data_IF_112836678928
#
_entry.id   IF_112836678928
#
_cell.length_a   1.000
_cell.length_b   1.000
_cell.length_c   1.000
_cell.angle_alpha   90.00
_cell.angle_beta   90.00
_cell.angle_gamma   90.00
#
_symmetry.space_group_name_H-M   'P 1'
#
loop_
_entity.id
_entity.type
_entity.pdbx_description
1 polymer ?
#
# COMPACT_ATOMS: atom_id res chain seq x y z
N UNK A 1 27.78 -50.87 -12.07
CA UNK A 1 26.48 -50.33 -11.46
C UNK A 1 26.91 -49.30 -10.30
N UNK A 2 26.92 -47.90 -11.46
CA UNK A 2 26.98 -46.85 -10.36
C UNK A 2 25.54 -45.99 -10.38
N UNK A 3 24.75 -45.58 -9.69
CA UNK A 3 23.38 -45.31 -10.01
C UNK A 3 23.32 -43.63 -9.59
N UNK A 4 24.00 -42.56 -9.66
CA UNK A 4 24.15 -41.27 -9.23
C UNK A 4 22.21 -40.75 -8.74
N UNK A 5 21.93 -40.32 -7.64
CA UNK A 5 20.71 -39.90 -7.23
C UNK A 5 21.42 -38.32 -6.88
N UNK A 6 20.17 -37.91 -7.95
CA UNK A 6 20.04 -36.84 -7.93
C UNK A 6 18.98 -36.29 -7.18
N UNK A 7 19.19 -35.25 -6.22
CA UNK A 7 18.13 -34.53 -5.12
C UNK A 7 17.45 -33.80 -5.75
N UNK A 8 16.12 -33.85 -6.31
CA UNK A 8 15.73 -32.62 -6.24
C UNK A 8 15.03 -31.78 -5.67
N UNK A 9 15.06 -30.41 -5.64
CA UNK A 9 15.05 -29.31 -4.28
C UNK A 9 13.43 -29.08 -4.22
N UNK A 10 12.27 -29.43 -3.55
CA UNK A 10 11.18 -29.16 -3.43
C UNK A 10 11.56 -27.88 -2.74
N UNK A 11 10.84 -26.89 -3.37
CA UNK A 11 10.16 -26.03 -2.80
C UNK A 11 8.93 -25.60 -2.09
N UNK A 12 8.92 -25.10 -0.82
CA UNK A 12 7.72 -25.13 0.24
C UNK A 12 6.59 -24.47 -0.85
N UNK A 13 5.98 -25.22 -1.88
CA UNK A 13 4.58 -24.29 -2.04
C UNK A 13 3.95 -24.12 -0.65
N UNK A 14 3.06 -23.30 -1.22
CA UNK A 14 1.67 -23.48 0.20
C UNK A 14 1.14 -25.02 0.08
N UNK A 15 1.30 -25.81 1.00
CA UNK A 15 0.71 -26.70 1.11
C UNK A 15 -1.13 -26.33 1.79
N UNK A 16 -1.64 -26.26 0.44
CA UNK A 16 -3.52 -26.20 1.13
C UNK A 16 -3.73 -27.76 1.55
N UNK A 17 -3.33 -27.34 3.05
CA UNK A 17 -4.46 -28.05 3.75
C UNK A 17 -5.50 -28.76 3.68
N UNK A 18 -5.77 -30.23 3.26
CA UNK A 18 -7.16 -30.72 2.75
C UNK A 18 -7.94 -30.45 3.73
N UNK A 19 -9.47 -30.09 2.92
CA UNK A 19 -10.23 -29.94 3.76
C UNK A 19 -10.63 -31.28 4.63
N UNK A 20 -11.18 -30.90 6.18
CA UNK A 20 -11.34 -31.25 7.46
C UNK A 20 -12.76 -31.98 6.98
N UNK A 21 -12.41 -33.45 6.85
CA UNK A 21 -13.81 -34.05 6.62
C UNK A 21 -15.12 -34.31 7.47
N UNK A 22 -15.93 -33.52 6.77
CA UNK A 22 -17.19 -33.59 7.49
C UNK A 22 -17.34 -34.39 8.63
N UNK A 23 -17.55 -33.09 9.95
CA UNK A 23 -18.39 -33.85 11.25
C UNK A 23 -19.96 -34.40 11.19
N UNK A 24 -20.02 -35.38 11.17
CA UNK A 24 -21.73 -35.72 10.84
C UNK A 24 -22.52 -35.29 11.62
N UNK A 25 -23.64 -34.85 10.37
CA UNK A 25 -24.71 -34.43 10.65
C UNK A 25 -25.38 -33.67 11.79
N UNK A 26 -25.26 -32.74 12.12
CA UNK A 26 -26.52 -32.30 13.07
C UNK A 26 -27.23 -30.67 12.15
N UNK A 27 -28.46 -30.65 11.47
CA UNK A 27 -28.82 -29.65 10.72
C UNK A 27 -28.54 -28.71 9.82
N UNK A 28 -28.56 -29.41 8.66
CA UNK A 28 -28.28 -28.71 7.46
C UNK A 28 -29.38 -27.93 6.90
N UNK A 29 -29.12 -26.37 7.44
CA UNK A 29 -30.17 -25.76 6.56
C UNK A 29 -29.77 -25.10 5.39
N UNK A 30 -30.73 -25.79 4.40
CA UNK A 30 -30.08 -25.56 2.93
C UNK A 30 -30.29 -23.91 2.59
N UNK A 31 -29.02 -23.65 2.47
CA UNK A 31 -28.78 -21.78 2.29
C UNK A 31 -29.08 -21.56 0.29
N UNK A 32 -29.41 -23.03 -0.42
CA UNK A 32 -29.34 -22.98 -1.81
C UNK A 32 -30.12 -21.92 -2.58
N UNK A 33 -31.05 -21.13 -1.84
CA UNK A 33 -31.87 -20.33 -2.38
C UNK A 33 -31.41 -18.63 -1.75
N UNK A 34 -30.08 -18.63 -1.42
CA UNK A 34 -29.47 -16.96 -0.85
C UNK A 34 -28.94 -16.66 -1.87
N UNK A 35 -29.74 -15.65 -2.76
CA UNK A 35 -28.74 -14.88 -4.19
C UNK A 35 -27.75 -13.87 -3.37
N UNK A 36 -27.07 -13.44 -4.10
CA UNK A 36 -26.61 -12.31 -3.94
C UNK A 36 -27.62 -10.99 -4.28
N UNK A 37 -27.63 -10.04 -3.08
CA UNK A 37 -28.63 -8.77 -3.49
C UNK A 37 -28.02 -8.03 -4.39
N UNK A 38 -26.76 -7.60 -5.22
CA UNK A 38 -26.00 -6.39 -6.03
C UNK A 38 -25.93 -7.20 -7.17
N UNK A 39 -25.77 -8.96 -7.53
CA UNK A 39 -26.16 -9.17 -8.79
C UNK A 39 -26.84 -9.91 -9.39
N UNK A 40 -28.02 -10.12 -8.01
CA UNK A 40 -29.26 -11.54 -8.16
C UNK A 40 -28.70 -13.13 -8.23
N UNK A 41 -27.56 -13.48 -8.52
CA UNK A 41 -26.75 -14.66 -8.55
C UNK A 41 -26.51 -15.29 -7.34
N UNK A 42 -26.86 -16.59 -7.15
CA UNK A 42 -26.44 -17.63 -6.68
C UNK A 42 -25.18 -18.56 -6.64
N UNK A 43 -24.71 -17.96 -7.71
CA UNK A 43 -23.31 -18.23 -7.83
C UNK A 43 -21.71 -18.15 -6.97
N UNK A 44 -21.11 -18.57 -6.93
CA UNK A 44 -20.11 -18.61 -5.73
C UNK A 44 -21.09 -18.53 -4.55
N UNK A 45 -21.15 -19.68 -3.99
CA UNK A 45 -21.60 -19.51 -2.47
C UNK A 45 -20.70 -19.47 -1.02
N UNK A 46 -19.17 -20.05 -1.67
CA UNK A 46 -18.37 -19.79 -0.96
C UNK A 46 -17.79 -18.30 -0.51
N UNK A 47 -18.29 -17.38 -1.31
CA UNK A 47 -17.80 -15.84 -1.76
C UNK A 47 -19.02 -14.96 -1.13
N UNK A 48 -20.20 -15.54 -0.39
CA UNK A 48 -21.23 -14.96 -0.47
C UNK A 48 -21.21 -14.81 1.15
N UNK A 49 -21.32 -13.60 1.96
CA UNK A 49 -21.43 -13.24 2.92
C UNK A 49 -22.58 -12.57 3.55
N UNK A 50 -23.12 -13.06 4.57
CA UNK A 50 -24.45 -12.86 5.13
C UNK A 50 -24.35 -11.36 5.65
N UNK A 51 -25.05 -10.32 6.01
CA UNK A 51 -25.38 -9.26 6.80
C UNK A 51 -26.14 -9.68 8.28
N UNK A 52 -25.47 -9.95 9.61
CA UNK A 52 -25.70 -10.28 10.81
C UNK A 52 -27.12 -9.62 11.36
N UNK A 53 -27.57 -8.13 10.36
CA UNK A 53 -28.48 -7.98 10.97
C UNK A 53 -29.96 -8.00 9.86
N UNK A 54 -29.63 -8.67 8.63
CA UNK A 54 -30.74 -8.85 7.59
C UNK A 54 -31.06 -10.27 6.95
N UNK A 55 -29.73 -11.13 6.94
CA UNK A 55 -29.63 -11.98 6.53
C UNK A 55 -29.51 -12.47 5.22
N UNK A 56 -29.03 -11.09 4.65
CA UNK A 56 -29.43 -11.15 3.11
C UNK A 56 -28.01 -11.06 2.73
N UNK A 57 -27.69 -11.66 1.44
CA UNK A 57 -26.40 -12.33 0.99
C UNK A 57 -25.57 -11.30 0.01
N UNK A 58 -24.52 -11.29 -0.24
CA UNK A 58 -24.12 -10.17 -0.59
C UNK A 58 -22.30 -10.90 -1.17
N UNK A 59 -21.92 -10.93 -2.58
CA UNK A 59 -20.67 -11.94 -2.70
C UNK A 59 -19.64 -10.73 -2.05
N UNK A 60 -18.43 -11.36 -1.51
CA UNK A 60 -17.25 -10.60 -1.39
C UNK A 60 -16.63 -9.50 -2.43
N UNK A 61 -16.85 -10.52 -3.28
CA UNK A 61 -16.57 -9.68 -4.88
C UNK A 61 -17.90 -8.39 -5.71
N UNK A 62 -19.13 -8.51 -4.91
CA UNK A 62 -19.70 -7.44 -5.23
C UNK A 62 -19.94 -6.30 -4.37
N UNK A 63 -19.83 -6.71 -3.28
CA UNK A 63 -19.31 -5.41 -1.81
C UNK A 63 -18.99 -4.09 -2.94
N UNK A 64 -19.31 -3.36 -1.90
CA UNK A 64 -18.39 -1.98 -2.59
C UNK A 64 -18.06 -1.46 -1.00
N UNK A 65 -16.54 -1.19 -0.58
CA UNK A 65 -15.63 -1.34 -0.82
C UNK A 65 -15.64 -3.35 -1.18
N UNK A 66 -14.69 -3.76 -2.43
CA UNK A 66 -15.25 -5.36 -2.09
C UNK A 66 -13.82 -5.71 -0.91
N UNK A 67 -14.11 -7.07 -0.67
CA UNK A 67 -13.99 -7.39 0.44
C UNK A 67 -13.15 -8.44 -0.08
N UNK A 68 -11.75 -8.82 0.37
CA UNK A 68 -10.86 -9.63 -0.36
C UNK A 68 -11.25 -11.41 0.79
N UNK A 69 -11.71 -11.26 1.75
CA UNK A 69 -11.86 -12.40 2.82
C UNK A 69 -13.50 -12.01 3.42
N UNK A 70 -14.08 -12.78 4.18
CA UNK A 70 -15.19 -12.60 5.26
C UNK A 70 -14.42 -11.78 6.26
N UNK A 71 -14.48 -10.07 6.72
CA UNK A 71 -14.46 -9.87 7.99
C UNK A 71 -14.24 -10.86 8.94
N UNK A 72 -13.39 -10.44 10.21
CA UNK A 72 -13.38 -11.10 11.43
C UNK A 72 -14.31 -10.04 11.87
N UNK A 73 -15.47 -10.74 12.57
CA UNK A 73 -16.27 -10.17 13.40
C UNK A 73 -17.48 -9.92 12.82
N UNK A 74 -18.59 -8.89 13.40
CA UNK A 74 -20.08 -8.57 12.49
C UNK A 74 -19.97 -8.06 11.63
N UNK A 75 -20.54 -8.21 10.12
CA UNK A 75 -20.89 -7.42 8.93
C UNK A 75 -22.32 -6.76 8.95
N UNK A 76 -22.53 -5.62 8.55
CA UNK A 76 -23.71 -5.21 8.23
C UNK A 76 -23.89 -4.78 6.67
N UNK A 77 -24.22 -5.44 5.87
CA UNK A 77 -24.80 -4.42 4.83
C UNK A 77 -24.94 -3.25 4.44
N UNK A 78 -25.01 -2.15 3.32
CA UNK A 78 -25.34 -0.87 3.42
C UNK A 78 -26.59 -0.20 3.82
N UNK A 79 -27.75 -1.41 3.50
CA UNK A 79 -29.10 -0.85 4.29
C UNK A 79 -29.26 -0.68 5.91
N UNK A 80 -28.36 -1.71 6.31
CA UNK A 80 -28.26 -2.34 7.79
C UNK A 80 -27.11 -1.54 8.69
N UNK A 81 -26.48 -1.29 8.00
CA UNK A 81 -25.20 -0.15 8.40
C UNK A 81 -25.78 0.80 8.69
N UNK A 82 -25.72 1.82 9.36
CA UNK A 82 -25.65 3.26 9.54
C UNK A 82 -24.34 4.15 8.50
N UNK A 83 -24.29 3.64 7.31
CA UNK A 83 -23.33 4.81 6.45
C UNK A 83 -23.55 6.37 5.95
N UNK A 84 -23.17 6.82 7.27
CA UNK A 84 -22.99 8.29 7.51
C UNK A 84 -21.32 7.98 6.76
N UNK A 85 -21.47 8.91 5.56
CA UNK A 85 -20.20 9.41 5.05
C UNK A 85 -19.06 9.20 6.12
N UNK A 86 -17.65 8.72 6.29
CA UNK A 86 -17.09 8.89 7.14
C UNK A 86 -17.14 10.47 7.32
N UNK A 87 -17.02 10.70 9.00
CA UNK A 87 -17.26 12.32 9.11
C UNK A 87 -15.65 12.60 9.06
N UNK A 88 -15.80 13.84 8.16
CA UNK A 88 -14.64 14.78 7.64
C UNK A 88 -13.76 15.34 9.42
N UNK A 89 -12.37 14.77 9.29
CA UNK A 89 -11.72 15.34 10.23
C UNK A 89 -11.97 16.59 10.69
N UNK A 90 -11.72 17.22 11.84
CA UNK A 90 -12.09 18.50 11.67
C UNK A 90 -11.09 19.27 11.15
N UNK A 91 -11.11 20.35 10.47
CA UNK A 91 -10.56 21.07 9.25
C UNK A 91 -9.95 21.77 10.76
N UNK A 92 -9.12 21.87 11.48
CA UNK A 92 -8.74 22.70 12.44
C UNK A 92 -7.08 22.57 12.22
N UNK A 93 -6.25 23.36 12.08
CA UNK A 93 -4.91 23.59 11.99
C UNK A 93 -4.25 22.78 13.21
N UNK A 94 -4.53 23.08 14.36
CA UNK A 94 -3.65 22.77 15.80
C UNK A 94 -3.98 20.86 15.79
N UNK A 95 -5.11 20.39 15.61
CA UNK A 95 -5.33 19.18 15.48
C UNK A 95 -5.21 18.84 14.40
N UNK A 96 -4.31 18.84 13.11
CA UNK A 96 -3.48 18.62 11.82
C UNK A 96 -2.25 18.25 12.11
N UNK A 97 -1.50 19.43 12.63
CA UNK A 97 -0.93 19.43 13.24
C UNK A 97 -0.13 18.15 14.11
N UNK A 98 -1.27 18.05 15.62
CA UNK A 98 -0.76 17.17 16.52
C UNK A 98 -1.16 16.02 15.85
N UNK A 99 -1.84 15.70 15.28
CA UNK A 99 -2.30 13.97 14.08
C UNK A 99 -1.11 13.82 13.98
N UNK A 100 -0.60 14.78 12.53
CA UNK A 100 0.82 14.08 12.31
C UNK A 100 2.33 14.64 12.66
N UNK A 101 2.08 15.03 14.48
CA UNK A 101 3.44 15.39 14.68
C UNK A 101 4.10 16.32 14.39
N UNK A 102 3.39 17.63 13.34
CA UNK A 102 4.55 18.30 13.00
C UNK A 102 5.34 19.18 13.48
N UNK A 103 6.43 18.93 13.30
CA UNK A 103 7.75 20.32 13.71
C UNK A 103 7.28 21.56 13.45
N UNK A 104 7.25 22.58 14.58
CA UNK A 104 7.30 23.83 14.74
C UNK A 104 8.36 24.42 14.58
N UNK A 105 9.05 24.75 12.82
CA UNK A 105 10.23 25.16 13.16
C UNK A 105 9.92 27.10 13.56
N UNK A 106 10.14 27.36 13.59
CA UNK A 106 10.13 29.21 14.60
C UNK A 106 11.38 29.92 13.77
N UNK A 107 11.52 29.48 12.51
CA UNK A 107 12.61 30.36 11.36
C UNK A 107 12.02 30.84 10.05
N UNK A 108 12.32 31.58 9.28
CA UNK A 108 11.44 31.41 7.86
C UNK A 108 12.66 31.47 6.89
N UNK A 109 11.58 30.80 6.51
CA UNK A 109 12.20 29.62 5.02
C UNK A 109 13.58 30.69 4.62
N UNK A 110 14.35 30.57 4.03
CA UNK A 110 15.29 31.07 3.12
C UNK A 110 15.12 30.28 1.54
N UNK A 111 14.48 31.18 0.79
CA UNK A 111 14.29 30.93 -0.67
C UNK A 111 15.56 30.54 -1.12
N UNK A 112 16.03 29.63 -1.54
CA UNK A 112 16.78 29.15 -2.56
C UNK A 112 16.26 30.09 -3.76
N UNK A 113 16.44 30.97 -4.49
CA UNK A 113 16.65 31.74 -5.84
C UNK A 113 17.67 30.73 -6.87
N UNK A 114 16.96 29.90 -7.81
CA UNK A 114 17.76 30.01 -9.22
C UNK A 114 18.77 31.05 -10.04
N UNK A 115 20.03 30.70 -9.00
CA UNK A 115 20.88 31.74 -10.11
C UNK A 115 21.31 30.98 -11.38
N UNK A 116 21.12 31.29 -12.45
CA UNK A 116 21.04 31.25 -13.47
C UNK A 116 22.40 31.15 -14.26
N UNK A 117 23.68 31.16 -13.54
CA UNK A 117 25.43 31.41 -14.38
C UNK A 117 25.19 30.94 -15.42
N UNK A 118 24.85 31.08 -17.10
CA UNK A 118 25.64 30.73 -18.32
C UNK A 118 26.84 30.35 -18.25
N UNK A 119 27.58 29.20 -18.01
CA UNK A 119 29.02 29.13 -18.53
C UNK A 119 29.21 28.37 -20.19
N UNK A 120 29.92 29.01 -20.98
CA UNK A 120 29.97 28.62 -22.10
C UNK A 120 30.89 27.39 -22.42
N UNK A 121 30.63 26.35 -23.29
CA UNK A 121 31.08 24.96 -23.61
C UNK A 121 32.49 24.93 -23.45
N UNK A 122 33.15 24.08 -23.30
CA UNK A 122 34.62 23.23 -23.57
C UNK A 122 33.83 21.81 -24.54
N UNK A 123 34.21 21.84 -25.49
CA UNK A 123 33.70 20.44 -26.45
C UNK A 123 34.50 19.53 -26.19
N UNK A 124 34.49 18.24 -25.25
CA UNK A 124 35.10 16.95 -25.58
C UNK A 124 33.90 16.02 -25.47
N UNK A 125 34.73 15.17 -26.31
CA UNK A 125 33.52 13.97 -27.58
C UNK A 125 32.57 12.86 -26.77
N UNK A 126 31.52 12.69 -27.53
CA UNK A 126 30.66 12.36 -27.26
C UNK A 126 30.85 10.55 -26.60
N UNK A 127 30.69 10.52 -25.31
CA UNK A 127 30.30 9.53 -24.54
C UNK A 127 28.89 9.59 -23.93
N UNK A 128 27.95 9.04 -24.32
CA UNK A 128 26.61 8.90 -24.11
C UNK A 128 27.04 7.97 -22.77
N UNK A 129 27.16 8.31 -21.96
CA UNK A 129 26.72 8.12 -20.32
C UNK A 129 25.49 8.14 -20.20
N UNK A 130 24.86 7.21 -20.51
CA UNK A 130 23.27 6.85 -20.26
C UNK A 130 23.25 7.57 -18.58
N UNK A 131 22.62 8.53 -18.70
CA UNK A 131 22.18 9.55 -17.39
C UNK A 131 21.33 8.25 -16.60
N UNK A 132 21.82 8.07 -15.66
CA UNK A 132 21.25 7.23 -14.31
C UNK A 132 19.73 7.89 -13.60
N UNK A 133 18.91 6.98 -14.40
CA UNK A 133 17.50 7.79 -13.72
C UNK A 133 17.51 7.58 -12.36
N UNK A 134 17.56 8.76 -11.79
CA UNK A 134 17.34 8.90 -10.60
C UNK A 134 16.22 10.03 -10.28
N UNK A 135 15.92 9.06 -9.21
CA UNK A 135 14.94 9.22 -8.43
C UNK A 135 14.49 10.73 -7.70
N UNK A 136 13.51 11.55 -7.66
CA UNK A 136 13.07 12.59 -7.77
C UNK A 136 12.57 12.96 -6.19
N UNK A 137 12.60 14.22 -5.56
CA UNK A 137 11.55 14.55 -4.22
C UNK A 137 10.07 15.14 -4.93
N UNK A 138 9.24 14.74 -4.55
CA UNK A 138 7.74 15.25 -4.28
C UNK A 138 7.97 16.52 -4.46
N UNK A 139 6.73 17.40 -4.88
CA UNK A 139 6.74 18.99 -5.07
C UNK A 139 5.35 19.01 -4.18
N UNK A 140 5.43 19.67 -3.06
CA UNK A 140 4.68 19.99 -2.39
C UNK A 140 3.58 21.10 -2.74
N UNK A 141 2.10 20.97 -2.38
CA UNK A 141 1.53 22.03 -3.11
C UNK A 141 2.10 23.53 -2.13
N UNK A 142 2.16 24.74 -2.97
CA UNK A 142 2.84 25.69 -2.89
C UNK A 142 1.82 26.61 -1.82
N UNK A 143 0.39 26.43 -1.77
CA UNK A 143 -0.59 27.03 -1.00
C UNK A 143 -0.60 26.13 0.12
N UNK A 144 -0.53 26.67 1.94
CA UNK A 144 -0.61 26.63 2.65
C UNK A 144 -1.96 25.65 3.11
N UNK A 145 -2.68 26.11 2.58
CA UNK A 145 -4.26 25.53 3.31
C UNK A 145 -4.62 24.60 2.14
N UNK A 146 -3.81 24.66 0.89
CA UNK A 146 -4.18 22.95 0.27
C UNK A 146 -3.25 22.41 0.90
N UNK A 147 -2.16 22.44 1.27
CA UNK A 147 -1.52 21.38 2.15
C UNK A 147 -2.53 20.75 3.23
N UNK A 148 -2.66 21.50 3.99
CA UNK A 148 -3.75 21.45 5.39
C UNK A 148 -4.78 20.58 4.93
N UNK A 149 -5.80 20.85 3.31
CA UNK A 149 -6.70 20.08 3.27
C UNK A 149 -5.73 18.47 2.73
N UNK A 150 -5.29 18.75 2.27
CA UNK A 150 -4.44 17.61 1.49
C UNK A 150 -3.73 16.81 2.86
N UNK A 151 -3.65 16.69 3.92
CA UNK A 151 -3.29 15.98 5.02
C UNK A 151 -4.77 15.94 6.02
N UNK A 152 -5.47 16.94 6.02
CA UNK A 152 -6.83 16.52 6.40
C UNK A 152 -7.59 15.24 5.93
N UNK A 153 -7.64 14.90 4.25
CA UNK A 153 -8.36 14.03 3.65
C UNK A 153 -7.38 12.86 4.48
N UNK A 154 -5.99 12.62 4.64
CA UNK A 154 -5.56 11.49 4.78
C UNK A 154 -6.03 11.20 6.49
N UNK A 155 -6.16 12.15 7.38
CA UNK A 155 -6.39 12.05 8.61
C UNK A 155 -7.81 11.48 8.83
N UNK A 156 -8.52 11.71 7.96
CA UNK A 156 -10.38 11.71 7.80
C UNK A 156 -10.20 9.83 7.55
N UNK A 157 -9.51 9.44 6.07
CA UNK A 157 -9.46 8.18 5.71
C UNK A 157 -8.38 7.65 6.85
N UNK A 158 -7.35 7.65 7.60
CA UNK A 158 -6.99 6.78 8.99
C UNK A 158 -7.81 6.79 10.24
N UNK A 159 -8.52 7.99 10.04
CA UNK A 159 -9.75 7.92 11.45
C UNK A 159 -10.72 7.13 11.45
N UNK A 160 -11.51 6.93 9.77
CA UNK A 160 -12.17 6.28 9.17
C UNK A 160 -11.91 4.28 9.42
N UNK A 161 -10.48 3.99 8.65
CA UNK A 161 -10.03 2.52 8.61
C UNK A 161 -9.39 2.70 10.55
N UNK A 162 -9.75 3.55 11.46
CA UNK A 162 -9.09 3.03 12.77
C UNK A 162 -7.74 2.85 13.16
N UNK A 163 -6.81 3.36 12.29
CA UNK A 163 -5.31 3.29 12.18
C UNK A 163 -4.81 4.54 12.45
N UNK A 164 -3.98 4.72 13.51
CA UNK A 164 -2.68 5.85 13.89
C UNK A 164 -2.35 5.87 12.30
N UNK A 165 -1.82 7.31 12.63
CA UNK A 165 -0.66 7.88 11.69
C UNK A 165 0.84 7.62 11.93
N UNK A 166 1.51 7.00 11.51
CA UNK A 166 2.98 6.76 10.98
C UNK A 166 3.84 6.95 9.90
N UNK A 167 5.03 7.25 9.46
CA UNK A 167 6.09 7.76 8.64
C UNK A 167 6.53 6.37 8.42
N UNK A 168 6.53 5.90 9.29
CA UNK A 168 7.90 4.92 9.78
C UNK A 168 7.57 3.31 9.72
N UNK A 169 8.52 2.44 9.54
CA UNK A 169 8.05 0.94 9.66
C UNK A 169 8.42 0.90 11.79
N UNK A 170 6.99 0.17 12.00
CA UNK A 170 7.11 0.03 13.40
C UNK A 170 7.10 -1.51 13.90
N UNK A 171 8.22 -1.36 14.79
CA UNK A 171 8.40 -2.69 14.97
C UNK A 171 8.08 -3.21 16.76
N UNK A 172 6.82 -3.93 16.93
CA UNK A 172 5.88 -3.84 18.38
C UNK A 172 5.98 -5.50 18.78
N UNK A 173 6.28 -5.35 20.48
CA UNK A 173 6.26 -6.25 21.51
C UNK A 173 5.23 -7.59 21.14
N UNK A 174 5.90 -8.63 20.45
CA UNK A 174 5.08 -9.53 20.23
C UNK A 174 5.07 -9.86 17.96
N UNK A 175 5.92 -8.81 17.98
CA UNK A 175 6.19 -9.16 16.27
C UNK A 175 7.05 -9.36 15.68
N UNK A 176 7.79 -9.25 14.82
CA UNK A 176 8.93 -8.73 14.46
C UNK A 176 10.18 -7.95 14.49
N UNK A 177 11.39 -8.33 15.14
CA UNK A 177 12.10 -7.42 16.16
C UNK A 177 12.41 -6.71 14.92
N UNK A 178 13.13 -5.32 15.15
CA UNK A 178 13.91 -4.43 14.28
C UNK A 178 14.94 -5.29 13.58
N UNK A 179 15.43 -6.19 14.33
CA UNK A 179 16.98 -7.00 14.15
C UNK A 179 17.01 -8.18 12.98
N UNK A 180 15.70 -8.67 13.03
CA UNK A 180 15.01 -9.30 11.59
C UNK A 180 15.01 -8.62 10.70
N UNK A 181 14.74 -7.55 10.26
CA UNK A 181 14.77 -6.53 8.99
C UNK A 181 16.00 -6.67 8.49
N UNK A 182 16.43 -7.62 8.05
CA UNK A 182 18.30 -7.40 7.66
C UNK A 182 18.22 -7.82 5.90
N UNK A 183 18.10 -6.87 4.68
CA UNK A 183 18.29 -7.08 3.50
C UNK A 183 18.99 -8.09 2.77
N UNK A 184 20.45 -8.26 3.90
CA UNK A 184 21.13 -9.24 3.37
C UNK A 184 20.91 -10.65 3.40
N UNK A 185 19.13 -11.28 4.02
CA UNK A 185 18.46 -12.08 4.19
C UNK A 185 17.51 -12.35 2.64
N UNK A 186 17.20 -11.20 2.01
CA UNK A 186 16.57 -11.43 0.75
C UNK A 186 17.22 -12.33 0.26
N UNK A 187 16.06 -13.82 -0.57
CA UNK A 187 16.16 -14.28 -1.20
C UNK A 187 16.58 -13.80 -3.11
N UNK A 188 17.62 -14.15 -3.54
CA UNK A 188 18.38 -13.14 -4.55
C UNK A 188 19.11 -11.84 -4.51
N UNK A 189 19.11 -11.41 -3.31
CA UNK A 189 19.91 -9.87 -2.61
C UNK A 189 18.43 -9.08 -3.24
N UNK A 190 18.85 -7.63 -2.38
CA UNK A 190 18.26 -6.57 -2.22
C UNK A 190 18.97 -5.23 -3.11
N UNK A 191 18.24 -4.54 -4.09
CA UNK A 191 19.35 -3.48 -4.69
C UNK A 191 19.20 -2.14 -3.73
N UNK A 192 20.53 -2.16 -3.65
CA UNK A 192 21.08 -0.92 -2.71
C UNK A 192 20.61 0.09 -3.04
N UNK A 193 19.85 1.24 -2.32
CA UNK A 193 19.34 2.29 -3.14
C UNK A 193 20.70 3.03 -2.80
N UNK A 194 20.82 4.09 -3.96
CA UNK A 194 22.40 4.72 -4.07
C UNK A 194 22.18 5.70 -3.30
N UNK A 195 23.51 6.50 -2.59
CA UNK A 195 23.62 7.56 -1.84
C UNK A 195 22.87 8.79 -2.71
N UNK A 196 23.00 9.15 -3.98
CA UNK A 196 21.88 10.23 -4.62
C UNK A 196 20.43 10.25 -4.03
N UNK A 197 19.79 8.98 -4.29
CA UNK A 197 18.53 8.52 -3.77
C UNK A 197 18.25 8.92 -2.67
N UNK A 198 19.45 8.05 -1.83
CA UNK A 198 18.92 8.36 -0.33
C UNK A 198 18.92 9.81 0.35
N UNK A 199 20.01 10.69 -0.28
CA UNK A 199 19.88 11.60 0.22
C UNK A 199 18.23 12.39 -0.35
N UNK A 200 17.56 12.03 -1.37
CA UNK A 200 16.60 12.22 -2.23
C UNK A 200 15.08 11.89 -0.94
N UNK A 201 15.62 10.49 -0.48
CA UNK A 201 14.24 9.86 -0.05
C UNK A 201 14.35 10.53 1.52
N UNK A 202 15.63 11.28 2.27
CA UNK A 202 15.87 12.02 3.70
C UNK A 202 14.88 13.05 3.22
N UNK A 203 15.52 14.10 2.09
CA UNK A 203 14.83 15.02 1.70
C UNK A 203 13.56 14.92 2.15
N UNK A 204 12.59 13.90 1.22
CA UNK A 204 11.01 13.40 1.77
C UNK A 204 10.95 13.49 2.74
N UNK A 205 11.43 12.99 3.69
CA UNK A 205 10.95 12.43 4.84
C UNK A 205 10.85 13.92 5.74
N UNK A 206 12.38 14.73 5.99
CA UNK A 206 12.56 16.22 6.36
C UNK A 206 11.54 16.94 6.02
N UNK A 207 11.08 16.94 4.51
CA UNK A 207 9.83 18.06 4.30
C UNK A 207 8.10 17.40 4.94
N UNK A 208 7.78 16.07 5.44
CA UNK A 208 6.77 15.98 5.83
C UNK A 208 6.98 15.78 6.78
N UNK A 209 7.90 15.86 7.76
CA UNK A 209 7.99 16.63 9.42
C UNK A 209 7.88 17.75 9.52
N UNK A 210 7.83 18.50 8.39
CA UNK A 210 7.68 19.77 8.52
C UNK A 210 6.14 20.48 8.26
N UNK A 211 5.49 19.39 7.63
CA UNK A 211 4.34 19.87 7.02
C UNK A 211 3.85 20.18 5.50
N UNK A 212 5.28 19.49 4.44
CA UNK A 212 5.18 19.87 3.24
C UNK A 212 4.82 18.41 2.94
N UNK A 213 3.71 18.16 2.86
CA UNK A 213 3.26 16.46 1.97
C UNK A 213 3.73 16.29 0.77
N UNK A 214 3.57 15.39 0.20
CA UNK A 214 3.05 14.86 -1.29
C UNK A 214 2.23 15.57 -1.62
N UNK A 215 1.74 16.22 -2.73
CA UNK A 215 0.39 16.82 -3.23
C UNK A 215 -0.33 15.67 -3.81
N UNK A 216 -0.78 15.05 -3.23
CA UNK A 216 -1.94 13.62 -2.64
C UNK A 216 -3.57 13.94 -2.17
N UNK A 217 -4.38 13.68 -2.43
CA UNK A 217 -5.80 13.92 -1.82
C UNK A 217 -6.57 12.51 -1.49
N UNK A 218 -6.44 11.99 -0.66
CA UNK A 218 -7.11 10.81 -0.26
C UNK A 218 -8.73 11.03 -0.63
N UNK A 219 -9.06 10.31 -1.64
CA UNK A 219 -10.99 10.39 -1.73
C UNK A 219 -11.85 9.27 -1.70
N UNK A 220 -12.30 9.22 -1.12
CA UNK A 220 -13.29 8.15 -1.14
C UNK A 220 -15.15 7.83 -2.56
N UNK A 221 -14.24 6.58 -3.06
CA UNK A 221 -14.83 6.21 -4.31
C UNK A 221 -16.14 5.17 -3.79
N UNK A 222 -17.30 5.22 -4.45
CA UNK A 222 -18.19 4.38 -4.29
C UNK A 222 -18.28 2.86 -4.31
N UNK A 223 -16.69 2.79 -5.45
CA UNK A 223 -16.32 1.49 -6.26
C UNK A 223 -15.11 0.89 -5.44
N UNK A 224 -14.33 1.66 -4.87
CA UNK A 224 -13.29 1.49 -4.94
C UNK A 224 -12.52 1.58 -3.46
N UNK A 225 -13.83 2.22 -2.57
CA UNK A 225 -13.45 2.60 -1.35
C UNK A 225 -12.20 4.13 -0.94
N UNK A 226 -11.29 3.69 -0.13
CA UNK A 226 -10.44 5.08 -0.50
C UNK A 226 -9.57 5.29 -1.12
N UNK A 227 -9.55 5.97 -2.30
CA UNK A 227 -7.88 6.07 -3.02
C UNK A 227 -7.85 7.28 -3.34
N UNK A 228 -6.41 7.30 -3.70
CA UNK A 228 -5.28 8.52 -3.80
C UNK A 228 -5.38 9.44 -5.50
N UNK A 229 -5.77 10.14 -5.02
CA UNK A 229 -5.52 10.83 -6.67
C UNK A 229 -4.32 11.77 -6.43
N UNK A 230 -3.50 12.35 -7.32
CA UNK A 230 -2.51 13.45 -7.68
C UNK A 230 -3.65 14.88 -7.26
N UNK A 231 -3.11 15.61 -6.65
CA UNK A 231 -3.49 17.22 -6.44
C UNK A 231 -2.74 18.06 -7.35
N UNK A 232 -1.91 18.03 -7.56
CA UNK A 232 -0.84 18.25 -8.68
C UNK A 232 -0.01 17.32 -9.53
N UNK A 233 0.61 18.23 -10.32
CA UNK A 233 1.63 17.34 -11.56
C UNK A 233 2.67 17.10 -10.73
N UNK A 234 2.65 15.19 -10.96
CA UNK A 234 3.95 14.66 -10.42
C UNK A 234 4.62 14.21 -11.71
N UNK A 235 6.08 14.11 -11.54
CA UNK A 235 7.02 14.01 -12.61
C UNK A 235 7.49 12.43 -12.61
N UNK A 236 7.74 11.68 -13.57
CA UNK A 236 8.03 10.47 -13.40
C UNK A 236 9.29 10.38 -12.91
N UNK A 237 9.85 9.49 -11.83
CA UNK A 237 10.44 8.66 -10.90
C UNK A 237 9.98 9.91 -9.79
N UNK A 238 9.51 10.54 -9.52
CA UNK A 238 8.71 10.60 -8.30
C UNK A 238 8.71 10.31 -7.38
N UNK A 239 9.52 9.87 -5.93
CA UNK A 239 8.96 9.55 -4.49
C UNK A 239 7.72 10.13 -4.21
N UNK A 240 6.81 8.88 -4.35
CA UNK A 240 5.23 9.56 -3.51
C UNK A 240 5.74 9.26 -1.92
N UNK A 241 6.06 8.07 -1.66
CA UNK A 241 5.71 7.59 0.12
C UNK A 241 6.68 6.03 0.12
N UNK A 242 7.25 6.08 1.30
CA UNK A 242 7.54 5.00 1.74
C UNK A 242 6.11 3.93 2.23
N UNK A 243 6.02 2.96 2.25
CA UNK A 243 4.76 1.67 2.54
C UNK A 243 5.56 1.15 3.67
N UNK A 244 4.41 1.92 4.77
CA UNK A 244 4.94 1.96 6.08
C UNK A 244 4.15 1.18 7.50
N UNK A 245 4.27 0.78 8.40
CA UNK A 245 3.52 0.50 8.90
C UNK A 245 3.92 -0.79 10.03
N UNK A 246 3.12 -1.70 10.77
CA UNK A 246 4.05 -2.61 11.62
C UNK A 246 4.47 -3.38 11.07
N UNK A 247 5.65 -4.05 11.57
CA UNK A 247 6.28 -5.02 10.76
C UNK A 247 6.13 -6.55 11.56
N UNK A 248 5.82 -7.66 10.68
CA UNK A 248 5.88 -9.19 11.35
C UNK A 248 6.50 -10.35 10.60
N UNK A 249 6.33 -11.19 10.92
CA UNK A 249 6.64 -12.09 10.53
C UNK A 249 5.22 -12.92 9.22
N UNK A 250 5.98 -13.12 8.04
CA UNK A 250 4.47 -13.44 7.21
C UNK A 250 3.69 -14.42 7.96
N UNK A 251 4.40 -15.28 8.48
CA UNK A 251 3.94 -16.92 9.02
C UNK A 251 2.65 -16.52 10.27
N UNK A 252 3.00 -15.33 10.69
CA UNK A 252 1.68 -14.94 11.56
C UNK A 252 0.68 -14.11 11.32
N UNK A 253 0.79 -14.11 10.10
CA UNK A 253 -0.39 -13.72 9.55
C UNK A 253 -0.76 -14.26 8.13
N UNK A 254 -0.97 -15.67 8.30
CA UNK A 254 -1.37 -16.45 7.49
C UNK A 254 -2.85 -16.96 7.52
N UNK A 255 -3.53 -16.08 8.80
CA UNK A 255 -5.02 -16.17 8.81
C UNK A 255 -5.65 -14.29 9.02
N UNK A 256 -4.68 -13.79 8.28
CA UNK A 256 -5.17 -12.10 8.74
C UNK A 256 -5.86 -11.72 7.87
N UNK A 257 -6.79 -11.29 8.12
CA UNK A 257 -7.78 -10.60 6.87
C UNK A 257 -7.57 -8.77 6.45
N UNK A 258 -6.36 -8.84 6.44
CA UNK A 258 -5.62 -7.43 6.18
C UNK A 258 -5.46 -7.70 4.79
N UNK A 259 -6.50 -6.69 4.33
CA UNK A 259 -6.39 -6.77 2.58
C UNK A 259 -5.14 -5.71 2.36
N UNK A 260 -4.29 -5.06 3.05
CA UNK A 260 -3.31 -4.07 2.90
C UNK A 260 -1.73 -4.38 3.03
N UNK A 261 -2.03 -6.01 3.57
CA UNK A 261 -0.09 -6.12 3.80
C UNK A 261 0.87 -6.14 2.33
N UNK A 262 2.03 -5.58 2.71
CA UNK A 262 2.65 -5.31 1.88
C UNK A 262 4.08 -6.02 1.86
N UNK A 263 4.92 -7.25 1.44
CA UNK A 263 5.75 -7.65 1.43
C UNK A 263 7.14 -6.73 1.76
N UNK A 264 7.64 -6.53 2.70
CA UNK A 264 9.05 -5.89 3.13
C UNK A 264 9.88 -7.08 2.67
N UNK A 265 10.29 -8.48 3.24
CA UNK A 265 11.36 -9.15 2.97
C UNK A 265 11.29 -10.57 2.43
N UNK A 266 11.72 -11.21 1.22
CA UNK A 266 11.63 -12.19 1.30
C UNK A 266 12.21 -13.44 1.47
N UNK A 267 12.82 -13.86 2.49
CA UNK A 267 13.86 -14.96 2.89
C UNK A 267 13.91 -16.40 2.25
N UNK A 268 15.33 -16.83 2.08
CA UNK A 268 15.12 -18.38 1.76
C UNK A 268 14.01 -18.89 2.45
N UNK A 269 14.56 -18.80 4.06
CA UNK A 269 13.82 -19.14 4.81
C UNK A 269 12.47 -18.36 4.83
N UNK A 270 11.17 -19.19 4.59
CA UNK A 270 9.91 -18.41 4.64
C UNK A 270 9.50 -18.42 5.83
N UNK A 271 10.44 -19.00 6.99
CA UNK A 271 10.22 -18.61 8.23
C UNK A 271 10.19 -17.21 9.33
N UNK A 272 11.48 -16.72 7.92
CA UNK A 272 12.17 -15.58 8.50
C UNK A 272 11.16 -14.26 7.58
N UNK A 273 10.87 -14.42 6.39
CA UNK A 273 9.99 -13.67 5.64
C UNK A 273 9.27 -12.51 6.47
N UNK A 274 8.92 -11.62 6.12
CA UNK A 274 8.71 -10.03 6.78
C UNK A 274 7.64 -9.72 6.00
N UNK A 275 6.43 -8.50 6.09
CA UNK A 275 5.15 -8.21 5.97
C UNK A 275 5.58 -7.19 6.66
N UNK A 276 4.77 -5.72 5.92
CA UNK A 276 4.74 -4.85 6.32
C UNK A 276 2.94 -4.67 6.70
N UNK A 277 2.51 -5.02 7.75
CA UNK A 277 1.50 -4.84 8.31
C UNK A 277 0.13 -3.49 8.49
N UNK A 278 -0.32 -2.26 7.88
CA UNK A 278 -0.81 -1.19 7.95
C UNK A 278 -2.06 -1.11 8.85
N UNK A 279 -2.68 -2.46 8.97
CA UNK A 279 -3.58 -2.48 10.24
C UNK A 279 -4.20 -1.14 10.98
N UNK A 280 -2.85 -1.37 12.24
CA UNK A 280 -2.48 -0.43 13.15
C UNK A 280 -2.23 0.96 13.27
N UNK A 281 -1.17 0.89 12.46
CA UNK A 281 -0.19 2.25 12.16
C UNK A 281 0.16 2.28 10.83
N UNK A 282 -0.12 3.41 9.99
CA UNK A 282 0.02 3.39 9.08
C UNK A 282 -0.15 5.33 7.93
N UNK A 283 0.45 5.42 6.86
CA UNK A 283 0.24 6.40 5.92
C UNK A 283 -0.48 6.20 4.87
N UNK A 284 -0.32 6.94 3.66
CA UNK A 284 -1.01 6.99 2.64
C UNK A 284 -1.14 6.22 1.94
N UNK A 285 0.28 5.73 2.04
CA UNK A 285 0.56 4.38 0.87
C UNK A 285 -0.58 3.13 1.04
N UNK A 286 -1.34 2.72 2.17
CA UNK A 286 -2.22 2.13 2.38
C UNK A 286 -3.28 2.31 1.53
N UNK A 287 -3.90 3.60 1.06
CA UNK A 287 -4.81 3.75 0.49
C UNK A 287 -4.63 3.61 -1.18
N UNK A 288 -3.37 3.19 -1.58
CA UNK A 288 -3.18 3.28 -3.13
C UNK A 288 -3.34 2.18 -3.67
N UNK A 289 -4.45 2.18 -4.55
CA UNK A 289 -5.74 0.93 -5.36
C UNK A 289 -4.28 0.41 -6.18
N UNK A 290 -4.87 -1.22 -6.10
CA UNK A 290 -4.11 -2.18 -6.94
C UNK A 290 -4.37 -1.68 -8.85
N UNK A 291 -3.54 -2.76 -9.53
CA UNK A 291 -4.39 -2.37 -11.00
C UNK A 291 -5.25 -4.10 -10.93
N UNK A 292 -6.28 -3.86 -12.14
CA UNK A 292 -6.35 -5.68 -12.23
C UNK A 292 -5.20 -6.16 -13.03
N UNK A 293 -4.62 -7.03 -12.87
CA UNK A 293 -3.78 -7.96 -13.77
C UNK A 293 -4.49 -9.01 -15.05
N UNK A 294 -5.13 -9.11 -15.02
CA UNK A 294 -6.43 -9.87 -15.56
C UNK A 294 -7.14 -8.89 -17.04
N UNK A 295 -6.87 -7.85 -16.85
CA UNK A 295 -7.82 -7.11 -18.18
C UNK A 295 -6.67 -6.42 -18.54
N UNK A 296 -6.32 -6.18 -19.93
CA UNK A 296 -5.53 -5.36 -20.57
C UNK A 296 -5.48 -3.75 -20.34
N UNK A 297 -6.55 -3.33 -20.09
CA UNK A 297 -7.27 -1.74 -19.46
C UNK A 297 -6.87 -1.53 -18.03
N UNK A 298 -7.20 -2.74 -16.90
CA UNK A 298 -6.56 -2.54 -15.78
C UNK A 298 -5.04 -2.53 -15.44
N UNK A 299 -4.11 -3.23 -16.60
CA UNK A 299 -2.80 -2.66 -16.35
C UNK A 299 -1.99 -1.61 -17.15
N UNK A 300 -2.84 -1.23 -17.75
CA UNK A 300 -3.12 0.22 -18.42
C UNK A 300 -2.64 1.42 -17.21
N UNK A 301 -3.57 1.05 -16.05
CA UNK A 301 -3.90 2.21 -15.40
C UNK A 301 -2.92 2.07 -14.16
N UNK A 302 -1.90 1.19 -14.55
CA UNK A 302 -0.70 1.53 -13.67
C UNK A 302 0.01 2.66 -13.62
N UNK A 303 0.58 4.22 -12.73
CA UNK A 303 1.18 4.42 -12.76
C UNK A 303 2.06 5.12 -12.18
N UNK A 304 2.09 3.67 -10.80
CA UNK A 304 3.12 3.93 -9.96
C UNK A 304 3.76 2.91 -9.71
N UNK A 305 4.99 2.36 -9.83
CA UNK A 305 5.53 1.50 -9.07
C UNK A 305 5.95 0.92 -7.45
N UNK A 306 5.76 0.38 -6.99
CA UNK A 306 6.35 -0.42 -5.64
C UNK A 306 7.83 -1.15 -6.40
N UNK A 307 8.69 -0.54 -4.96
CA UNK A 307 10.04 -0.86 -5.47
C UNK A 307 10.36 -1.62 -4.21
N UNK A 308 10.94 -2.54 -3.60
CA UNK A 308 12.29 -2.68 -2.62
C UNK A 308 13.68 -2.31 -2.75
N UNK A 309 14.42 -1.55 -1.47
CA UNK A 309 15.63 -1.88 -1.53
C UNK A 309 16.13 -1.41 -0.27
N UNK A 310 17.53 -1.61 -0.48
CA UNK A 310 18.55 -1.86 1.23
C UNK A 310 18.87 -0.24 1.10
N UNK A 311 18.55 0.07 2.47
CA UNK A 311 18.95 0.97 3.10
C UNK A 311 19.50 1.15 4.22
N UNK A 312 20.70 1.15 4.18
CA UNK A 312 21.91 0.65 5.28
C UNK A 312 21.64 -0.42 6.34
N UNK A 313 21.21 -1.61 5.58
CA UNK A 313 21.18 -2.99 5.64
C UNK A 313 19.95 -3.60 6.08
N UNK A 314 18.44 -2.29 5.98
CA UNK A 314 17.23 -2.56 6.12
C UNK A 314 16.57 -2.64 4.89
N UNK A 315 15.32 -3.58 4.77
CA UNK A 315 14.39 -3.56 3.71
C UNK A 315 13.79 -2.72 3.66
N UNK A 316 13.62 -1.63 3.07
CA UNK A 316 12.44 -0.56 2.87
C UNK A 316 11.90 -0.56 0.98
N UNK A 317 10.36 -0.23 1.48
CA UNK A 317 9.05 -0.38 0.27
C UNK A 317 9.15 1.07 -0.27
N UNK A 318 9.33 1.26 -1.07
CA UNK A 318 8.83 2.80 -1.85
C UNK A 318 8.20 2.58 -2.95
N UNK A 319 7.29 3.54 -3.17
CA UNK A 319 5.97 4.33 -3.45
C UNK A 319 7.03 5.38 -4.79
N UNK A 320 7.00 4.41 -6.24
CA UNK A 320 7.33 5.60 -7.25
C UNK A 320 6.78 5.88 -8.23
N UNK A 321 6.15 7.09 -8.88
CA UNK A 321 5.53 7.24 -10.39
C UNK A 321 6.82 7.17 -11.44
N UNK A 322 6.33 5.78 -11.56
CA UNK A 322 6.79 5.52 -13.33
C UNK A 322 6.94 5.98 -14.80
N UNK A 323 5.30 7.25 -14.78
CA UNK A 323 5.16 8.17 -16.03
C UNK A 323 5.15 9.17 -15.00
N UNK A 324 4.89 10.36 -16.03
CA UNK A 324 4.02 11.57 -15.41
C UNK A 324 2.63 11.68 -15.34
N UNK A 325 2.16 12.22 -14.11
CA UNK A 325 0.63 11.69 -14.21
C UNK A 325 0.54 13.30 -13.48
N UNK A 326 -0.82 13.77 -14.38
CA UNK A 326 -1.57 14.48 -14.01
C UNK A 326 -2.43 15.16 -13.14
N UNK A 327 -2.52 16.18 -12.53
CA UNK A 327 -3.55 16.67 -11.41
C UNK A 327 -5.10 15.72 -11.68
N UNK A 328 -5.60 15.48 -10.52
CA UNK A 328 -7.23 14.26 -10.44
C UNK A 328 -6.69 13.37 -11.25
N UNK A 329 -5.14 12.73 -11.32
CA UNK A 329 -5.15 11.08 -12.12
C UNK A 329 -5.19 10.21 -10.62
N UNK A 330 -5.81 9.17 -10.49
CA UNK A 330 -5.78 8.37 -9.49
C UNK A 330 -4.54 7.75 -9.66
N UNK A 331 -4.12 6.98 -8.53
CA UNK A 331 -2.89 6.21 -8.28
C UNK A 331 -3.19 4.28 -8.64
N UNK A 332 -2.47 4.10 -9.08
CA UNK A 332 -2.23 2.95 -9.39
C UNK A 332 -1.20 2.42 -9.51
N UNK A 333 -0.60 0.89 -8.34
CA UNK A 333 0.25 0.00 -8.49
C UNK A 333 0.09 -1.19 -8.96
N UNK A 334 0.95 -2.19 -9.22
CA UNK A 334 0.56 -3.50 -8.95
C UNK A 334 0.95 -4.34 -7.80
N UNK A 335 0.06 -4.36 -7.02
CA UNK A 335 0.18 -5.37 -6.40
C UNK A 335 1.11 -6.70 -6.37
N UNK A 336 0.40 -7.10 -7.26
CA UNK A 336 1.47 -8.67 -7.54
C UNK A 336 2.38 -8.08 -8.49
N UNK A 337 3.46 -7.55 -7.93
CA UNK A 337 4.45 -6.76 -8.51
C UNK A 337 6.00 -7.87 -8.49
N UNK A 338 5.78 -8.27 -7.76
CA UNK A 338 6.67 -9.90 -6.95
C UNK A 338 6.02 -10.97 -6.95
N UNK A 339 5.00 -10.95 -6.11
CA UNK A 339 4.57 -12.39 -5.73
C UNK A 339 3.15 -12.28 -6.30
N UNK A 340 2.51 -13.19 -6.75
CA UNK A 340 1.24 -12.97 -7.51
C UNK A 340 0.13 -13.92 -6.61
N UNK A 341 -0.15 -12.96 -5.24
CA UNK A 341 -0.59 -13.44 -4.21
C UNK A 341 -1.91 -13.03 -3.80
N UNK A 342 -2.23 -11.79 -4.56
CA UNK A 342 -3.48 -11.05 -4.48
C UNK A 342 -4.50 -11.06 -5.42
N UNK A 343 -6.02 -11.75 -5.33
CA UNK A 343 -6.32 -11.63 -6.18
C UNK A 343 -7.20 -10.44 -6.50
N UNK A 344 -7.30 -9.94 -7.94
CA UNK A 344 -7.36 -8.96 -8.89
C UNK A 344 -8.53 -8.63 -10.14
N UNK A 345 -8.66 -10.26 -9.81
CA UNK A 345 -9.67 -10.44 -10.96
C UNK A 345 -11.16 -9.23 -10.74
N UNK A 346 -11.34 -9.13 -9.83
CA UNK A 346 -12.47 -8.25 -9.23
C UNK A 346 -12.11 -6.63 -9.40
N UNK A 347 -11.13 -6.23 -9.21
CA UNK A 347 -10.77 -4.39 -9.52
C UNK A 347 -11.25 -3.69 -10.91
N UNK A 348 -11.46 -2.63 -10.66
CA UNK A 348 -12.27 -2.11 -11.67
C UNK A 348 -11.11 -0.92 -12.33
#
# INVERSE_FOLDING_TARGET
>A
MVSTRTTTTTAVLRRRTQAPKPLSAKSRIDYSDTCCELCGSGEYPSELLLCDKCDRGFHLFCLRPILASVPKGSWFCSSCSDHKKPKSFPFVQTKIVDFFRIQRSSEPTQKLSPDSRKRRKRTCSLLVSKKRRKLLPFNPSEDPTRRLEQMASLASALTASGADFSNELTYMPGMAPRSANSSALEHGGMQVLPKEDLATLYLCKNMMERGECPPLMVVFDPREGFTVEADRFIKDLTIITEYVGDVDYLKNRENDDGDSMMTLLSAADPSKSLVVCPDKRSNIARFVNGINNHTPDGRKKQNLKCVRFDVNGESRVLLVANRDIPKGERLYYDYNGYEHEYPTEHFV
#
